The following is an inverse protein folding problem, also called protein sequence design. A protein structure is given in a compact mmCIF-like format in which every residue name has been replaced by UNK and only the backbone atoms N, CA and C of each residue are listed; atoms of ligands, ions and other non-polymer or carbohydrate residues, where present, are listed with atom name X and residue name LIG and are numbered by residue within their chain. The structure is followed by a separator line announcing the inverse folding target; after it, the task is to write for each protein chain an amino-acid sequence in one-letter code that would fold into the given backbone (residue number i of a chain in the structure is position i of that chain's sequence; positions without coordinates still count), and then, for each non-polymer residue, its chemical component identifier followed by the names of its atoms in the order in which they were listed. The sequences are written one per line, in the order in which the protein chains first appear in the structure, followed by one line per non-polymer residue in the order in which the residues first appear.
data_IF_086890476237
#
_entry.id   IF_086890476237
#
_cell.length_a   1.000
_cell.length_b   1.000
_cell.length_c   1.000
_cell.angle_alpha   90.00
_cell.angle_beta   90.00
_cell.angle_gamma   90.00
#
_symmetry.space_group_name_H-M   'P 1'
#
loop_
_entity.id
_entity.type
_entity.pdbx_description
1 polymer ?
#
# COMPACT_ATOMS: atom_id res chain seq x y z
N UNK A 1 14.16 1.50 -16.87
CA UNK A 1 13.72 2.59 -15.73
C UNK A 1 12.76 2.57 -14.85
N UNK A 2 12.94 2.12 -14.11
CA UNK A 2 11.48 2.66 -12.72
C UNK A 2 11.52 4.28 -13.12
N UNK A 3 9.78 4.65 -13.11
CA UNK A 3 9.54 5.74 -13.58
C UNK A 3 10.20 7.20 -12.62
N UNK A 4 11.14 8.04 -13.36
CA UNK A 4 11.85 8.82 -12.86
C UNK A 4 11.47 9.87 -11.73
N UNK A 5 9.78 9.52 -11.53
CA UNK A 5 8.95 10.51 -10.61
C UNK A 5 8.30 9.83 -9.26
N UNK A 6 8.11 10.75 -8.12
CA UNK A 6 7.55 10.19 -7.60
C UNK A 6 5.86 10.30 -7.52
N UNK A 7 5.07 9.92 -6.38
CA UNK A 7 3.96 9.40 -6.31
C UNK A 7 3.51 8.19 -6.79
N UNK A 8 4.21 7.38 -6.83
CA UNK A 8 3.82 5.45 -7.12
C UNK A 8 2.15 5.25 -7.14
N UNK A 9 2.03 5.86 -6.42
CA UNK A 9 0.99 5.44 -5.79
C UNK A 9 -0.06 5.76 -6.62
N UNK A 10 -0.13 6.80 -7.59
CA UNK A 10 -0.74 7.64 -8.34
C UNK A 10 -0.50 7.60 -9.93
N UNK A 11 1.01 7.10 -10.37
CA UNK A 11 1.77 7.63 -11.57
C UNK A 11 2.25 6.24 -12.03
N UNK A 12 1.51 5.12 -11.34
CA UNK A 12 2.33 3.91 -11.69
C UNK A 12 1.40 3.58 -12.96
N UNK A 13 2.09 3.02 -14.29
CA UNK A 13 1.51 2.72 -15.22
C UNK A 13 0.96 1.25 -14.96
N UNK A 14 1.42 0.20 -14.23
CA UNK A 14 1.62 -0.81 -14.07
C UNK A 14 0.83 -1.50 -12.63
N UNK A 15 0.26 -2.22 -12.60
CA UNK A 15 0.06 -2.79 -11.26
C UNK A 15 1.04 -3.74 -10.36
N UNK A 16 1.93 -4.19 -11.43
CA UNK A 16 3.17 -4.64 -10.88
C UNK A 16 4.65 -3.77 -11.05
N UNK A 17 5.46 -4.65 -10.56
CA UNK A 17 6.81 -3.67 -10.51
C UNK A 17 6.96 -2.94 -8.76
N UNK A 18 8.10 -2.45 -8.62
CA UNK A 18 8.42 -2.03 -7.52
C UNK A 18 7.98 -0.17 -7.21
N UNK A 19 8.31 0.39 -6.38
CA UNK A 19 7.97 1.73 -6.45
C UNK A 19 9.65 1.85 -6.08
N UNK A 20 9.60 3.38 -6.30
CA UNK A 20 11.16 4.02 -6.41
C UNK A 20 10.89 5.84 -5.26
N UNK A 21 10.23 5.63 -4.38
CA UNK A 21 10.11 7.03 -3.94
C UNK A 21 10.60 6.70 -2.69
N UNK A 22 11.43 8.27 -2.55
CA UNK A 22 11.92 8.88 -1.21
C UNK A 22 11.09 8.03 -0.05
N UNK A 23 11.57 6.92 0.91
CA UNK A 23 11.27 6.92 2.01
C UNK A 23 10.12 7.98 2.99
N UNK A 24 10.52 9.45 3.00
CA UNK A 24 10.25 10.14 3.55
C UNK A 24 9.56 10.74 3.18
N UNK A 25 9.16 10.80 1.87
CA UNK A 25 8.16 11.92 0.89
C UNK A 25 7.03 11.03 0.18
N UNK A 26 6.72 11.30 -0.75
CA UNK A 26 4.95 10.81 -1.88
C UNK A 26 4.31 10.00 -0.93
N UNK A 27 3.01 9.91 -2.16
CA UNK A 27 1.99 9.24 -1.39
C UNK A 27 2.08 8.03 -0.75
N UNK A 28 0.96 7.96 0.50
CA UNK A 28 1.32 6.96 1.59
C UNK A 28 0.16 6.31 0.86
N UNK A 29 -0.01 5.35 -0.06
CA UNK A 29 -0.71 4.22 -0.18
C UNK A 29 0.24 3.04 0.75
N UNK A 30 -0.28 1.70 0.97
CA UNK A 30 0.35 0.39 1.27
C UNK A 30 1.46 0.00 0.61
N UNK A 31 2.72 0.58 1.05
CA UNK A 31 3.66 -0.07 0.53
C UNK A 31 4.13 0.60 -1.07
N UNK A 32 3.63 1.70 -1.55
CA UNK A 32 2.98 2.47 -2.67
C UNK A 32 2.69 1.93 -3.82
N UNK A 33 1.69 0.85 -3.30
CA UNK A 33 0.58 0.47 -4.17
C UNK A 33 -0.29 1.03 -4.84
N UNK A 34 -0.36 1.67 -6.54
CA UNK A 34 -1.23 2.00 -6.80
C UNK A 34 -2.84 2.27 -6.47
N UNK A 35 -3.20 3.22 -6.17
CA UNK A 35 -4.85 3.76 -5.57
C UNK A 35 -5.40 3.29 -6.68
N UNK A 36 -6.54 2.07 -6.10
CA UNK A 36 -7.76 2.45 -7.43
C UNK A 36 -8.73 1.67 -6.94
N UNK A 37 -9.78 2.42 -7.43
CA UNK A 37 -11.37 1.48 -6.78
C UNK A 37 -11.61 0.29 -7.72
N UNK A 38 -11.28 -0.03 -8.17
CA UNK A 38 -11.16 -1.47 -8.91
C UNK A 38 -10.33 -2.41 -8.68
N UNK A 39 -10.98 -3.84 -8.39
CA UNK A 39 -10.19 -4.38 -8.15
C UNK A 39 -9.79 -5.64 -9.09
N UNK A 40 -10.80 -5.36 -10.61
CA UNK A 40 -10.61 -6.42 -11.93
C UNK A 40 -9.13 -6.42 -12.64
N UNK A 41 -8.18 -7.76 -12.10
CA UNK A 41 -7.11 -8.31 -12.45
C UNK A 41 -5.73 -7.54 -11.62
N UNK A 42 -6.03 -7.26 -10.16
CA UNK A 42 -5.57 -7.72 -8.92
C UNK A 42 -5.63 -9.07 -8.87
N UNK A 43 -4.22 -9.42 -8.18
CA UNK A 43 -3.99 -10.52 -7.62
C UNK A 43 -4.79 -10.49 -5.90
N UNK A 44 -4.42 -9.32 -6.02
CA UNK A 44 -4.48 -9.01 -4.61
C UNK A 44 -4.93 -7.71 -3.77
N UNK A 45 -5.72 -7.23 -3.20
CA UNK A 45 -5.83 -6.09 -3.03
C UNK A 45 -6.03 -5.48 -1.36
N UNK A 46 -5.48 -4.59 -1.33
CA UNK A 46 -5.09 -4.15 0.11
C UNK A 46 -6.48 -3.09 0.43
N UNK A 47 -7.58 -3.12 1.80
CA UNK A 47 -8.70 -2.29 1.81
C UNK A 47 -8.54 -1.92 3.31
N UNK A 48 -8.57 -1.26 4.13
CA UNK A 48 -8.59 -0.73 5.73
C UNK A 48 -10.40 -0.54 5.42
N UNK A 49 -10.08 -1.18 6.95
CA UNK A 49 -11.38 -0.86 7.84
C UNK A 49 -11.62 -0.20 9.10
N UNK A 50 -11.55 1.49 8.88
CA UNK A 50 -11.31 1.92 10.20
C UNK A 50 -12.12 2.55 11.11
N UNK A 51 -12.08 0.74 12.06
CA UNK A 51 -13.10 0.71 13.14
C UNK A 51 -12.78 0.06 14.12
N UNK A 52 -13.09 1.09 15.28
CA UNK A 52 -13.27 0.45 16.66
C UNK A 52 -14.24 0.27 17.79
N UNK A 53 -15.49 0.54 17.01
CA UNK A 53 -16.57 1.06 17.69
C UNK A 53 -17.11 -0.87 18.68
N UNK A 54 -16.62 -1.44 18.58
CA UNK A 54 -16.35 -2.60 19.12
C UNK A 54 -15.48 -2.84 20.21
N UNK A 55 -14.76 -2.11 20.66
CA UNK A 55 -13.68 -2.05 21.70
C UNK A 55 -14.23 -2.03 23.20
N UNK A 56 -13.54 -3.01 23.94
CA UNK A 56 -13.91 -2.68 24.92
C UNK A 56 -13.42 -1.53 26.50
N UNK A 57 -12.27 -1.19 25.96
CA UNK A 57 -11.40 -0.63 26.49
C UNK A 57 -10.20 0.50 25.81
N UNK A 58 -9.53 0.92 25.33
CA UNK A 58 -8.67 2.19 24.85
C UNK A 58 -9.05 1.30 23.07
N UNK A 59 -9.76 2.69 22.73
CA UNK A 59 -10.48 3.11 21.27
C UNK A 59 -8.35 3.53 21.02
N UNK A 60 -8.79 3.41 19.35
CA UNK A 60 -7.58 4.12 18.43
C UNK A 60 -7.43 3.19 17.22
N UNK A 61 -8.16 1.97 17.17
CA UNK A 61 -7.55 1.10 16.05
C UNK A 61 -8.50 1.85 14.70
N UNK A 62 -8.94 2.19 15.01
CA UNK A 62 -10.20 3.22 13.99
C UNK A 62 -8.94 3.68 13.21
N UNK A 63 -7.49 4.25 13.75
CA UNK A 63 -6.87 4.98 12.64
C UNK A 63 -5.51 3.96 11.96
N UNK A 64 -5.80 2.69 12.56
CA UNK A 64 -4.66 1.51 12.43
C UNK A 64 -4.82 1.48 11.02
N UNK A 65 -5.46 1.72 9.90
CA UNK A 65 -5.12 1.92 8.52
C UNK A 65 -4.11 2.81 7.73
N UNK A 66 -4.44 3.99 8.18
CA UNK A 66 -3.83 5.12 7.75
C UNK A 66 -2.12 4.85 8.59
N UNK A 67 -2.00 4.47 9.83
CA UNK A 67 -0.85 4.18 10.76
C UNK A 67 -0.48 3.44 9.52
N UNK A 68 -0.79 2.26 9.42
CA UNK A 68 -0.01 0.83 8.68
C UNK A 68 0.64 1.62 7.13
N UNK A 69 -0.40 2.32 6.37
CA UNK A 69 0.10 2.44 5.44
C UNK A 69 1.22 3.56 5.04
N UNK A 70 1.49 4.39 6.42
CA UNK A 70 2.81 5.48 6.60
C UNK A 70 4.03 4.58 7.33
N UNK A 71 3.81 3.22 7.61
CA UNK A 71 4.70 2.43 8.21
C UNK A 71 4.90 1.88 7.07
N UNK A 72 4.52 1.31 6.41
CA UNK A 72 5.18 0.38 5.41
C UNK A 72 5.56 1.25 4.17
N UNK A 73 6.18 2.54 4.15
CA UNK A 73 6.49 3.42 3.27
C UNK A 73 8.40 2.81 2.63
N UNK A 74 8.93 1.82 3.88
CA UNK A 74 9.96 1.61 4.05
C UNK A 74 10.24 -0.08 2.77
N UNK A 75 9.32 -0.73 2.84
CA UNK A 75 8.81 -1.76 1.88
C UNK A 75 8.36 -1.79 0.64
N UNK A 76 8.58 -0.97 -0.32
CA UNK A 76 8.06 -0.47 -1.21
C UNK A 76 8.92 -0.66 -2.61
N UNK A 77 10.29 -1.10 -2.48
CA UNK A 77 11.06 -1.65 -3.51
C UNK A 77 11.76 -3.07 -3.47
N UNK A 78 12.48 -3.19 -1.91
CA UNK A 78 13.41 -4.26 -2.12
C UNK A 78 12.93 -5.74 -1.94
N UNK A 79 13.69 -6.82 -2.18
CA UNK A 79 12.57 -8.11 -1.60
C UNK A 79 13.11 -8.60 -0.32
N UNK A 80 11.65 -9.28 -0.25
CA UNK A 80 11.49 -9.08 1.54
C UNK A 80 11.91 -10.30 1.83
N UNK A 81 13.25 -9.36 3.11
CA UNK A 81 13.58 -10.71 3.78
C UNK A 81 12.64 -11.89 4.87
N UNK A 82 13.21 -12.93 5.02
CA UNK A 82 13.90 -14.11 4.33
C UNK A 82 14.11 -13.99 3.07
N UNK A 83 12.84 -14.18 2.54
CA UNK A 83 12.21 -14.66 1.27
C UNK A 83 12.98 -14.09 -0.24
N UNK A 84 13.42 -13.17 -0.14
CA UNK A 84 14.65 -12.67 -0.91
C UNK A 84 13.62 -12.57 -2.51
N UNK A 85 12.26 -12.38 -2.25
CA UNK A 85 11.30 -11.84 -3.73
C UNK A 85 10.63 -11.17 -3.92
N UNK A 86 10.95 -9.99 -4.53
CA UNK A 86 10.16 -8.89 -5.09
C UNK A 86 8.67 -9.41 -4.44
N UNK A 87 7.79 -9.23 -4.23
CA UNK A 87 6.37 -9.52 -4.65
C UNK A 87 5.38 -9.50 -5.43
N UNK A 88 6.17 -7.71 -5.51
CA UNK A 88 5.61 -6.92 -6.49
C UNK A 88 5.24 -7.18 -7.88
N UNK A 89 7.06 -7.85 -8.02
CA UNK A 89 7.57 -8.26 -9.37
C UNK A 89 6.40 -9.23 -10.38
N UNK A 90 5.68 -10.11 -9.61
CA UNK A 90 4.95 -11.06 -9.70
C UNK A 90 3.69 -10.76 -9.47
N UNK A 91 3.58 -10.44 -8.36
CA UNK A 91 1.82 -10.05 -8.22
C UNK A 91 1.11 -8.45 -8.47
N UNK A 92 -0.14 -8.49 -8.89
CA UNK A 92 -0.85 -7.66 -9.13
C UNK A 92 -1.31 -7.06 -8.06
N UNK A 93 -0.82 -5.82 -7.49
CA UNK A 93 -1.39 -5.14 -5.74
C UNK A 93 -1.69 -3.81 -6.25
N UNK A 94 -2.95 -3.63 -5.54
CA UNK A 94 -3.26 -1.99 -5.16
C UNK A 94 -3.90 -1.67 -4.12
N UNK A 95 -3.91 -0.19 -3.83
CA UNK A 95 -4.47 -0.23 -1.86
C UNK A 95 -5.76 0.57 -2.47
N UNK A 96 -6.97 -0.03 -2.07
CA UNK A 96 -8.27 0.21 -2.85
C UNK A 96 -8.94 1.66 -1.53
N UNK A 97 -7.97 1.84 -1.01
CA UNK A 97 -8.20 2.67 0.06
C UNK A 97 -9.08 2.53 1.54
N UNK A 98 -10.00 2.61 2.20
CA UNK A 98 -11.16 2.46 3.05
C UNK A 98 -12.27 2.32 2.71
N UNK A 99 -12.62 1.45 3.51
CA UNK A 99 -14.03 1.35 3.70
C UNK A 99 -15.25 2.43 4.34
N UNK A 100 -16.15 2.67 3.53
CA UNK A 100 -16.83 3.72 3.77
C UNK A 100 -18.03 2.82 4.87
N UNK A 101 -18.22 3.52 6.44
CA UNK A 101 -18.52 2.69 7.85
C UNK A 101 -19.60 3.24 7.73
#
# INVERSE_FOLDING_TARGET
MPSKTIDHAFTARSRRGAAGDPTYAGALSFMRRPYSKSAAGADAVIWGIPFDAAVSNRPGARFGPQAIRRASAIFDNDPQYPFARDLFEAMAVIDHGDCLL
#
